data_IF_479476965546
#
_entry.id   IF_479476965546
#
_cell.length_a   1.000
_cell.length_b   1.000
_cell.length_c   1.000
_cell.angle_alpha   90.00
_cell.angle_beta   90.00
_cell.angle_gamma   90.00
#
_symmetry.space_group_name_H-M   'P 1'
#
loop_
_entity.id
_entity.type
_entity.pdbx_description
1 polymer ?
#
# COMPACT_ATOMS: atom_id res chain seq x y z
N UNK A 1 10.85 -11.88 18.33
CA UNK A 1 10.41 -10.60 17.45
C UNK A 1 11.28 -11.15 16.13
N UNK A 2 12.20 -11.10 16.59
CA UNK A 2 13.43 -10.97 15.63
C UNK A 2 13.19 -12.24 14.32
N UNK A 3 12.83 -13.28 15.01
CA UNK A 3 12.90 -14.68 14.37
C UNK A 3 10.97 -15.00 13.92
N UNK A 4 10.32 -14.26 14.65
CA UNK A 4 9.11 -14.15 13.91
C UNK A 4 8.96 -12.67 12.45
N UNK A 5 9.58 -11.71 12.58
CA UNK A 5 9.92 -10.81 11.45
C UNK A 5 10.77 -11.91 10.37
N UNK A 6 11.83 -12.50 10.59
CA UNK A 6 12.53 -13.32 9.48
C UNK A 6 11.83 -14.57 8.86
N UNK A 7 10.59 -15.08 9.57
CA UNK A 7 9.64 -16.17 9.46
C UNK A 7 9.16 -15.53 8.29
N UNK A 8 8.10 -13.87 8.93
CA UNK A 8 7.48 -13.40 7.60
C UNK A 8 7.90 -12.97 6.64
N UNK A 9 8.85 -12.14 6.54
CA UNK A 9 9.57 -11.81 5.25
C UNK A 9 10.33 -13.71 4.69
N UNK A 10 10.37 -14.09 5.25
CA UNK A 10 10.21 -15.42 4.09
C UNK A 10 9.16 -16.14 3.96
N UNK A 11 8.14 -16.46 4.54
CA UNK A 11 7.08 -16.33 3.84
C UNK A 11 6.41 -15.19 2.87
N UNK A 12 6.51 -14.16 2.84
CA UNK A 12 6.44 -13.06 2.14
C UNK A 12 7.03 -13.35 0.53
N UNK A 13 8.39 -14.07 1.11
CA UNK A 13 8.73 -14.28 -0.92
C UNK A 13 8.60 -15.55 -1.38
N UNK A 14 7.92 -16.32 -0.59
CA UNK A 14 7.26 -17.69 -1.28
C UNK A 14 6.75 -17.47 -2.86
N UNK A 15 7.34 -18.07 -3.81
CA UNK A 15 7.00 -17.95 -4.77
C UNK A 15 5.33 -18.40 -5.11
N UNK A 16 5.16 -20.12 -4.71
CA UNK A 16 4.24 -20.31 -4.92
C UNK A 16 2.70 -20.13 -3.79
N UNK A 17 2.68 -19.20 -3.18
CA UNK A 17 1.64 -18.36 -2.21
C UNK A 17 0.77 -18.33 -3.27
N UNK A 18 -0.53 -18.52 -2.43
CA UNK A 18 -2.30 -18.43 -3.24
C UNK A 18 -2.45 -16.89 -2.45
N UNK A 19 -3.02 -16.17 -3.16
CA UNK A 19 -3.68 -15.15 -3.52
C UNK A 19 -4.81 -14.91 -1.99
N UNK A 20 -5.03 -16.01 -1.72
CA UNK A 20 -5.85 -15.66 -0.66
C UNK A 20 -5.00 -16.21 0.91
N UNK A 21 -4.11 -16.83 0.68
CA UNK A 21 -3.01 -17.04 1.27
C UNK A 21 -2.30 -15.91 1.88
N UNK A 22 -1.90 -15.60 0.30
CA UNK A 22 -1.17 -13.80 0.39
C UNK A 22 -1.65 -12.84 1.52
N UNK A 23 -3.40 -12.70 1.09
CA UNK A 23 -3.93 -11.64 1.98
C UNK A 23 -3.79 -12.23 3.09
N UNK A 24 -3.81 -13.24 3.77
CA UNK A 24 -4.07 -13.39 5.37
C UNK A 24 -2.71 -13.19 5.77
N UNK A 25 -1.42 -13.05 4.60
CA UNK A 25 -0.26 -13.32 5.36
C UNK A 25 -0.39 -11.37 5.45
N UNK A 26 -0.98 -10.51 4.69
CA UNK A 26 -0.75 -9.29 5.07
C UNK A 26 -1.57 -8.23 6.12
N UNK A 27 -2.25 -9.49 6.63
CA UNK A 27 -3.15 -9.12 7.96
C UNK A 27 -2.22 -9.25 8.71
N UNK A 28 -1.26 -10.61 9.03
CA UNK A 28 -0.58 -11.34 9.52
C UNK A 28 0.63 -9.61 10.16
N UNK A 29 1.29 -9.77 8.74
CA UNK A 29 2.21 -8.45 8.83
C UNK A 29 2.14 -7.13 9.75
N UNK A 30 0.05 -6.81 9.14
CA UNK A 30 0.41 -5.56 9.96
C UNK A 30 0.12 -5.74 11.39
N UNK A 31 -0.55 -7.08 12.26
CA UNK A 31 -0.85 -7.18 13.22
C UNK A 31 1.02 -7.56 14.24
N UNK A 32 1.73 -7.78 13.56
CA UNK A 32 3.15 -8.06 14.09
C UNK A 32 3.75 -7.14 14.19
N UNK A 33 3.67 -5.99 13.15
CA UNK A 33 4.16 -4.73 12.99
C UNK A 33 3.07 -3.72 14.40
N UNK A 34 1.99 -3.82 13.97
CA UNK A 34 1.28 -3.41 15.65
C UNK A 34 2.08 -3.27 16.67
N UNK A 35 2.38 -4.77 17.10
CA UNK A 35 2.58 -5.18 17.95
C UNK A 35 4.01 -5.14 18.81
N UNK A 36 4.89 -5.20 17.83
CA UNK A 36 6.07 -4.62 18.04
C UNK A 36 6.47 -3.21 18.01
N UNK A 37 5.52 -2.37 17.51
CA UNK A 37 6.24 -0.64 17.75
C UNK A 37 5.40 -0.30 19.14
N UNK A 38 4.67 -1.04 19.79
CA UNK A 38 3.98 -1.32 20.99
C UNK A 38 5.45 -1.57 22.06
N UNK A 39 5.89 -2.56 21.42
CA UNK A 39 7.29 -3.31 22.71
C UNK A 39 8.61 -2.93 22.41
N UNK A 40 8.80 -2.31 21.18
CA UNK A 40 10.67 -2.48 21.06
C UNK A 40 10.46 -1.89 19.88
N UNK A 41 11.85 -1.18 20.25
CA UNK A 41 12.76 -0.28 19.25
C UNK A 41 13.53 -1.36 18.02
N UNK A 42 12.91 -1.92 17.12
CA UNK A 42 13.30 -2.68 16.68
C UNK A 42 12.93 -1.96 15.00
N UNK A 43 14.28 -1.63 14.20
CA UNK A 43 14.20 -1.78 12.91
C UNK A 43 13.58 -2.37 12.07
N UNK A 44 12.76 -2.09 10.91
CA UNK A 44 12.01 -3.11 10.33
C UNK A 44 12.46 -3.05 8.59
N UNK A 45 13.84 -3.18 9.01
CA UNK A 45 14.78 -3.15 7.91
C UNK A 45 14.29 -4.46 6.67
N UNK A 46 14.21 -5.64 7.12
CA UNK A 46 13.44 -7.21 6.55
C UNK A 46 12.55 -6.66 5.58
N UNK A 47 11.27 -5.99 6.49
CA UNK A 47 9.91 -5.78 5.73
C UNK A 47 10.22 -4.67 4.83
N UNK A 48 11.25 -3.42 4.95
CA UNK A 48 11.48 -2.60 3.97
C UNK A 48 12.06 -2.80 2.89
N UNK A 49 13.13 -3.58 2.96
CA UNK A 49 14.09 -4.24 1.86
C UNK A 49 13.51 -5.25 1.19
N UNK A 50 11.71 -5.83 1.45
CA UNK A 50 11.00 -6.69 0.42
C UNK A 50 10.16 -5.33 0.20
N UNK A 51 9.48 -4.51 0.54
CA UNK A 51 8.63 -3.57 -0.21
C UNK A 51 9.34 -3.02 -1.21
N UNK A 52 10.60 -2.50 -0.87
CA UNK A 52 11.49 -1.58 -2.07
C UNK A 52 11.63 -2.27 -2.81
N UNK A 53 12.61 -4.09 -2.70
CA UNK A 53 12.87 -4.98 -3.64
C UNK A 53 11.72 -5.30 -4.57
N UNK A 54 10.82 -5.62 -4.00
CA UNK A 54 9.76 -6.12 -5.05
C UNK A 54 9.11 -4.85 -5.69
N UNK A 55 8.91 -3.82 -5.49
CA UNK A 55 8.02 -2.44 -5.74
C UNK A 55 8.01 -2.17 -7.27
N UNK A 56 9.18 -3.32 -8.16
CA UNK A 56 9.29 -3.00 -9.32
C UNK A 56 8.63 -4.37 -10.19
N UNK A 57 9.13 -5.03 -9.76
CA UNK A 57 9.24 -6.83 -10.23
C UNK A 57 7.67 -7.12 -9.61
N UNK A 58 7.58 -6.67 -8.72
CA UNK A 58 5.84 -7.79 -7.89
C UNK A 58 5.37 -6.71 -7.49
N UNK A 59 5.33 -5.55 -7.86
CA UNK A 59 4.35 -4.26 -7.71
C UNK A 59 3.36 -4.96 -6.73
N UNK A 60 2.67 -5.44 -7.17
CA UNK A 60 0.79 -5.95 -6.82
C UNK A 60 0.94 -6.58 -5.88
N UNK A 61 2.19 -7.26 -5.59
CA UNK A 61 2.72 -7.48 -3.79
C UNK A 61 3.28 -6.83 -2.95
N UNK A 62 4.06 -5.74 -3.53
CA UNK A 62 4.66 -5.31 -2.49
C UNK A 62 3.83 -3.99 -2.10
N UNK A 63 2.90 -3.34 -3.29
CA UNK A 63 1.76 -2.52 -2.76
C UNK A 63 1.11 -2.69 -1.66
N UNK A 64 0.36 -4.19 -1.70
CA UNK A 64 -0.31 -4.77 -1.05
C UNK A 64 -0.22 -4.91 0.55
N UNK A 65 1.01 -5.50 0.48
CA UNK A 65 1.87 -5.28 1.88
C UNK A 65 1.85 -3.84 2.56
N UNK A 66 2.62 -2.97 1.74
CA UNK A 66 1.97 -1.26 1.81
C UNK A 66 0.46 -0.92 2.60
N UNK A 67 -0.32 -1.34 1.72
CA UNK A 67 -1.82 -0.58 1.95
C UNK A 67 -2.20 -2.00 3.55
N UNK A 68 -1.73 -2.30 3.64
CA UNK A 68 -1.56 -3.74 4.97
C UNK A 68 -1.68 -2.66 6.13
N UNK A 69 -0.18 -1.72 5.83
CA UNK A 69 0.29 -0.98 7.20
C UNK A 69 -0.95 0.15 7.50
N UNK A 70 -1.60 -0.59 8.25
CA UNK A 70 -2.78 0.51 8.87
C UNK A 70 -2.01 1.12 9.88
N UNK A 71 -1.38 1.20 10.83
CA UNK A 71 -0.70 2.03 11.99
C UNK A 71 0.06 3.45 11.36
N UNK A 72 0.47 4.36 11.81
CA UNK A 72 1.18 5.66 11.75
C UNK A 72 2.95 4.98 11.87
N UNK A 73 3.50 5.09 10.60
CA UNK A 73 4.79 4.78 10.59
C UNK A 73 5.59 6.01 10.62
N UNK A 74 5.80 6.10 12.41
CA UNK A 74 6.46 6.91 12.85
C UNK A 74 8.44 7.16 12.57
N UNK A 75 8.71 6.32 12.07
CA UNK A 75 10.35 6.11 11.43
C UNK A 75 10.06 6.53 9.90
N UNK A 76 10.52 7.89 9.88
CA UNK A 76 10.86 8.61 8.88
C UNK A 76 11.57 7.89 7.50
N UNK A 77 13.07 6.74 8.33
CA UNK A 77 13.76 6.34 7.50
C UNK A 77 12.80 5.28 6.44
N UNK A 78 12.30 4.40 7.47
CA UNK A 78 11.08 3.85 6.68
C UNK A 78 10.27 3.99 5.70
N UNK A 79 9.56 5.14 5.74
CA UNK A 79 8.42 5.86 5.27
C UNK A 79 9.53 6.13 3.79
N UNK A 80 10.62 7.11 4.07
CA UNK A 80 10.73 7.75 3.35
C UNK A 80 11.65 6.69 1.98
N UNK A 81 12.25 5.76 2.57
CA UNK A 81 13.13 4.84 1.24
C UNK A 81 11.86 3.55 0.91
N UNK A 82 10.74 3.88 1.39
CA UNK A 82 9.47 3.00 0.72
C UNK A 82 8.88 3.69 -0.38
N UNK A 83 8.60 4.85 0.30
CA UNK A 83 8.33 5.95 -0.79
C UNK A 83 9.08 6.13 -2.13
N UNK A 84 10.28 6.16 -1.82
CA UNK A 84 11.15 6.39 -3.01
C UNK A 84 11.18 5.54 -3.92
N UNK A 85 11.02 4.18 -3.51
CA UNK A 85 10.74 3.15 -4.63
C UNK A 85 9.45 2.53 -4.84
N UNK A 86 8.43 2.72 -4.38
CA UNK A 86 7.09 2.47 -4.22
C UNK A 86 6.48 3.68 -5.36
N UNK A 87 6.49 4.69 -4.81
CA UNK A 87 5.79 5.69 -5.81
C UNK A 87 6.39 5.94 -6.98
N UNK A 88 7.31 5.73 -7.77
CA UNK A 88 7.37 6.22 -8.83
C UNK A 88 6.69 4.74 -9.60
N UNK A 89 6.54 3.60 -8.89
CA UNK A 89 5.52 2.61 -9.82
C UNK A 89 4.32 2.83 -9.77
N UNK A 90 3.61 3.42 -8.78
CA UNK A 90 2.07 3.28 -8.05
C UNK A 90 1.75 4.33 -9.37
N UNK A 91 2.66 5.52 -9.65
CA UNK A 91 2.30 6.76 -10.61
C UNK A 91 2.48 6.26 -11.57
N UNK A 92 3.14 5.41 -12.15
CA UNK A 92 3.00 4.96 -13.69
C UNK A 92 1.69 4.14 -13.89
N UNK A 93 1.40 3.16 -12.23
CA UNK A 93 0.25 2.18 -12.73
C UNK A 93 -0.99 2.92 -12.35
N UNK A 94 -1.04 4.23 -12.00
CA UNK A 94 -2.78 5.33 -12.06
C UNK A 94 -2.88 5.74 -13.26
N UNK A 95 -1.88 5.37 -14.78
CA UNK A 95 -2.14 5.44 -16.29
C UNK A 95 -3.71 4.51 -16.37
N UNK A 96 -4.26 4.98 -16.59
CA UNK A 96 -5.99 4.51 -17.21
C UNK A 96 -5.70 2.97 -17.90
N UNK A 97 -6.19 1.86 -17.73
CA UNK A 97 -6.62 0.95 -18.53
C UNK A 97 -7.14 1.45 -19.77
N UNK A 98 -7.26 1.12 -21.13
CA UNK A 98 -7.42 1.44 -22.47
C UNK A 98 -8.30 0.52 -22.82
N UNK A 99 -8.69 -0.68 -22.02
CA UNK A 99 -9.23 -1.99 -22.25
C UNK A 99 -10.01 -2.58 -21.11
N UNK A 100 -11.11 -2.62 -20.40
CA UNK A 100 -12.13 -3.26 -19.55
C UNK A 100 -11.74 -4.88 -19.71
N UNK A 101 -11.38 -5.30 -20.96
CA UNK A 101 -10.99 -6.67 -21.00
C UNK A 101 -9.38 -7.31 -20.37
N UNK A 102 -9.00 -6.14 -19.90
CA UNK A 102 -7.32 -6.21 -19.08
C UNK A 102 -7.74 -6.36 -17.80
N UNK A 103 -7.09 -7.19 -17.20
CA UNK A 103 -7.03 -7.12 -15.92
C UNK A 103 -6.81 -6.13 -15.06
N UNK A 104 -7.69 -5.11 -14.61
CA UNK A 104 -7.17 -3.90 -13.68
C UNK A 104 -6.86 -3.82 -12.96
N UNK A 105 -7.03 -5.36 -12.07
CA UNK A 105 -6.42 -5.40 -10.80
C UNK A 105 -5.01 -4.57 -10.28
N UNK A 106 -4.18 -4.27 -11.27
CA UNK A 106 -3.14 -3.33 -11.11
C UNK A 106 -3.07 -2.06 -10.83
N UNK A 107 -4.30 -1.62 -11.40
CA UNK A 107 -5.05 0.07 -11.38
C UNK A 107 -5.62 0.70 -9.99
N UNK A 108 -6.11 -0.40 -9.60
CA UNK A 108 -7.13 -0.92 -8.34
C UNK A 108 -6.06 -0.36 -7.50
N UNK A 109 -5.30 -1.08 -7.44
CA UNK A 109 -4.23 -1.38 -6.26
C UNK A 109 -3.00 -0.14 -6.46
N UNK A 110 -3.04 0.03 -7.33
CA UNK A 110 -1.87 1.66 -7.84
C UNK A 110 -3.10 2.63 -6.90
N UNK A 111 -4.44 2.36 -7.15
CA UNK A 111 -5.06 3.92 -6.49
C UNK A 111 -5.19 3.81 -5.49
N UNK A 112 -5.26 2.32 -4.47
CA UNK A 112 -5.51 2.29 -2.97
C UNK A 112 -4.33 2.57 -2.67
N UNK A 113 -3.33 1.89 -3.40
CA UNK A 113 -1.72 1.94 -2.24
C UNK A 113 -1.19 4.01 -2.46
N UNK A 114 -1.54 4.68 -3.62
CA UNK A 114 -1.47 6.17 -3.88
C UNK A 114 -2.20 6.70 -2.82
N UNK A 115 -3.41 6.49 -2.22
CA UNK A 115 -4.02 6.43 -1.38
C UNK A 115 -3.36 6.27 0.36
N UNK A 116 -2.88 4.97 0.66
CA UNK A 116 -2.40 4.83 1.64
C UNK A 116 -0.96 5.87 1.51
N UNK A 117 -0.10 5.90 0.15
CA UNK A 117 1.08 6.78 0.54
C UNK A 117 0.66 8.04 0.95
N UNK A 118 -0.39 9.00 0.29
CA UNK A 118 -1.04 9.91 0.52
C UNK A 118 -1.00 10.18 2.17
N UNK A 119 -1.41 9.21 3.33
CA UNK A 119 -2.07 8.73 4.65
C UNK A 119 -0.63 8.89 4.66
N UNK A 120 0.65 8.15 4.87
CA UNK A 120 1.57 8.22 5.61
C UNK A 120 2.56 8.99 4.91
N UNK A 121 2.38 9.66 3.85
CA UNK A 121 2.98 11.09 3.72
C UNK A 121 2.61 12.56 4.34
N UNK A 122 1.64 12.45 4.98
CA UNK A 122 0.84 13.49 5.44
C UNK A 122 1.75 14.60 6.36
N UNK A 123 2.39 13.67 7.14
CA UNK A 123 3.04 13.84 8.29
C UNK A 123 4.50 14.28 8.26
N UNK A 124 4.61 14.58 6.87
CA UNK A 124 6.39 14.37 6.25
C UNK A 124 6.25 16.22 5.56
N UNK A 125 6.48 17.19 6.12
CA UNK A 125 6.33 18.38 5.36
C UNK A 125 7.01 18.40 4.42
N UNK A 126 8.22 17.82 4.58
CA UNK A 126 9.29 17.70 3.06
C UNK A 126 8.81 16.97 1.82
N UNK A 127 7.70 16.33 1.99
CA UNK A 127 6.59 15.23 1.23
C UNK A 127 5.43 15.76 0.30
N UNK A 128 5.55 17.18 0.78
CA UNK A 128 4.02 18.13 0.28
C UNK A 128 3.81 17.97 -0.80
N UNK A 129 4.69 18.06 -1.61
CA UNK A 129 4.98 18.28 -3.32
C UNK A 129 4.27 17.14 -3.90
N UNK A 130 5.19 15.54 -3.20
CA UNK A 130 5.01 14.31 -3.46
C UNK A 130 3.08 14.14 -3.35
N UNK A 131 2.84 14.15 -2.04
CA UNK A 131 1.43 14.06 -1.81
C UNK A 131 0.94 14.98 -2.79
N UNK A 132 0.70 16.59 -3.04
CA UNK A 132 0.20 16.99 -4.47
C UNK A 132 -0.05 16.34 -5.41
N UNK A 133 1.17 15.87 -6.06
CA UNK A 133 1.41 15.19 -7.05
C UNK A 133 0.36 13.79 -7.28
N UNK A 134 0.55 13.13 -6.24
CA UNK A 134 0.20 11.63 -6.36
C UNK A 134 -1.63 11.99 -6.54
N UNK A 135 -1.65 13.04 -5.58
CA UNK A 135 -3.62 13.24 -4.97
C UNK A 135 -4.14 13.72 -6.63
N UNK A 136 -3.41 14.78 -7.66
CA UNK A 136 -3.65 15.41 -8.37
C UNK A 136 -3.87 13.98 -9.88
N UNK A 137 -2.36 13.19 -9.59
CA UNK A 137 -2.24 11.61 -10.46
C UNK A 137 -3.23 10.87 -10.71
N UNK A 138 -3.86 10.74 -9.01
CA UNK A 138 -5.42 10.37 -8.46
C UNK A 138 -6.58 10.79 -9.54
N UNK A 139 -6.93 11.83 -8.89
CA UNK A 139 -7.80 12.88 -9.75
C UNK A 139 -7.98 12.44 -11.28
N UNK A 140 -6.80 13.02 -12.35
CA UNK A 140 -6.92 12.77 -13.49
C UNK A 140 -7.00 11.41 -14.09
N UNK A 141 -6.23 10.36 -13.78
CA UNK A 141 -6.72 9.09 -13.69
C UNK A 141 -8.12 8.58 -13.84
N UNK A 142 -9.13 9.22 -12.27
CA UNK A 142 -10.79 8.73 -12.57
C UNK A 142 -10.88 10.05 -13.22
N UNK A 143 -10.46 11.25 -13.47
CA UNK A 143 -11.18 12.19 -14.86
C UNK A 143 -11.30 11.22 -16.59
N UNK A 144 -10.29 10.92 -16.46
CA UNK A 144 -10.02 10.02 -17.85
C UNK A 144 -10.69 9.08 -18.20
N UNK A 145 -10.83 8.15 -16.67
CA UNK A 145 -12.11 6.62 -17.08
C UNK A 145 -13.11 7.14 -17.39
N UNK A 146 -13.59 8.82 -16.68
CA UNK A 146 -15.12 8.91 -16.84
C UNK A 146 -14.81 9.39 -18.48
N UNK A 147 -14.19 10.08 -18.90
CA UNK A 147 -14.15 10.31 -20.42
C UNK A 147 -13.95 9.19 -21.00
N UNK A 148 -13.72 8.17 -20.79
CA UNK A 148 -13.52 6.79 -22.09
C UNK A 148 -14.65 5.96 -20.81
N UNK A 149 -15.34 6.49 -20.63
CA UNK A 149 -16.67 5.17 -20.39
C UNK A 149 -16.55 4.25 -19.45
N UNK A 150 -15.34 3.59 -18.73
CA UNK A 150 -15.34 2.29 -18.12
C UNK A 150 -14.59 2.15 -16.53
N UNK A 151 -15.16 3.38 -15.91
CA UNK A 151 -15.15 4.19 -15.18
C UNK A 151 -16.20 2.93 -13.97
N UNK A 152 -17.11 2.83 -14.15
CA UNK A 152 -18.45 2.92 -13.57
C UNK A 152 -18.04 1.15 -12.37
N UNK A 153 -17.47 0.16 -13.32
CA UNK A 153 -17.01 -0.79 -11.96
C UNK A 153 -15.50 -1.07 -11.73
N UNK A 154 -14.81 -0.19 -12.32
CA UNK A 154 -13.62 0.33 -12.26
C UNK A 154 -13.22 0.84 -10.64
N UNK A 155 -13.94 2.20 -10.61
CA UNK A 155 -14.08 3.14 -9.90
C UNK A 155 -14.33 2.60 -8.57
N UNK A 156 -15.72 2.21 -8.62
CA UNK A 156 -16.62 1.64 -7.48
C UNK A 156 -16.11 0.62 -6.83
N UNK A 157 -15.09 -0.54 -7.41
CA UNK A 157 -14.12 -1.04 -6.70
C UNK A 157 -13.23 -0.76 -5.98
N UNK A 158 -12.32 0.19 -6.57
CA UNK A 158 -11.25 1.17 -5.60
C UNK A 158 -11.66 1.72 -4.81
N UNK A 159 -13.23 2.57 -4.70
CA UNK A 159 -13.34 2.88 -3.77
C UNK A 159 -13.75 2.06 -2.61
N UNK A 160 -14.72 0.43 -2.76
CA UNK A 160 -14.82 0.02 -1.71
C UNK A 160 -13.34 -0.67 -0.74
N UNK A 161 -12.78 -0.71 -1.83
CA UNK A 161 -11.26 -1.07 -1.57
C UNK A 161 -11.04 -0.40 -0.41
N UNK A 162 -10.80 1.19 -0.48
CA UNK A 162 -10.65 2.26 -0.02
C UNK A 162 -11.29 2.34 1.38
N UNK A 163 -13.11 1.85 1.36
CA UNK A 163 -13.60 2.05 2.28
C UNK A 163 -13.05 0.95 3.38
N UNK A 164 -12.65 -0.15 2.74
CA UNK A 164 -11.94 -1.34 3.60
C UNK A 164 -10.93 -0.76 4.16
N UNK A 165 -9.97 -0.69 3.69
CA UNK A 165 -9.04 0.01 4.23
C UNK A 165 -8.65 1.26 5.13
N UNK A 166 -10.07 2.33 5.14
CA UNK A 166 -10.34 3.47 6.30
C UNK A 166 -11.14 2.96 7.10
N UNK A 167 -11.88 1.73 7.53
CA UNK A 167 -12.67 1.19 8.37
C UNK A 167 -11.35 0.27 9.29
N UNK A 168 -10.34 -0.49 8.52
CA UNK A 168 -9.34 -1.12 9.49
C UNK A 168 -8.68 0.22 9.93
N UNK A 169 -8.31 1.08 9.51
CA UNK A 169 -7.71 2.32 10.15
C UNK A 169 -8.06 2.75 11.42
N UNK A 170 -9.36 3.08 11.72
CA UNK A 170 -10.45 3.65 12.73
C UNK A 170 -10.48 2.68 13.22
N UNK A 171 -10.34 0.95 13.12
CA UNK A 171 -11.12 0.09 14.45
C UNK A 171 -9.61 0.03 15.33
N UNK A 172 -8.47 0.23 15.36
CA UNK A 172 -7.46 0.59 15.92
C UNK A 172 -7.01 1.98 16.69
N UNK A 173 -7.60 3.24 16.16
CA UNK A 173 -7.62 4.61 16.56
C UNK A 173 -8.97 4.47 17.62
N UNK A 174 -9.56 3.48 17.33
CA UNK A 174 -11.31 3.85 18.59
C UNK A 174 -10.41 2.82 20.32
N UNK A 175 -9.76 2.09 20.35
CA UNK A 175 -9.36 1.10 21.05
C UNK A 175 -8.37 1.99 22.32
N UNK A 176 -7.62 3.21 22.09
CA UNK A 176 -6.71 3.51 22.70
C UNK A 176 -7.36 5.39 23.61
N UNK A 177 -8.67 5.33 23.96
CA UNK A 177 -8.72 6.11 25.26
C UNK A 177 -9.52 5.69 26.64
#
# INVERSE_FOLDING_TARGET
MRELQTLLISCLKQERISGSMFRVLGKVVNHVVCEMFKHQDIAWDGLRDYIVSQSKTKFQRAVYIFQCLTTPLEDDEFVIHVMENLLPEIRIRLNPPRDLLVDNSCWVLAFTGAFCATIHLREFPSQAESVKEIANKMIDSVRELVEIGIEVGLVRRAFRDLENIVKNLNKWNGTGS
#
